data_IF_704799771814
#
_entry.id   IF_704799771814
#
_cell.length_a   1.000
_cell.length_b   1.000
_cell.length_c   1.000
_cell.angle_alpha   90.00
_cell.angle_beta   90.00
_cell.angle_gamma   90.00
#
_symmetry.space_group_name_H-M   'P 1'
#
loop_
_entity.id
_entity.type
_entity.pdbx_description
1 polymer ?
#
# COMPACT_ATOMS: atom_id res chain seq x y z
N UNK A 1 -11.45 -8.13 -4.87
CA UNK A 1 -9.77 -7.96 -5.00
C UNK A 1 -9.59 -8.39 -3.56
N UNK A 2 -10.66 -8.99 -2.44
CA UNK A 2 -10.14 -9.42 -1.31
C UNK A 2 -8.83 -10.22 -1.44
N UNK A 3 -8.55 -11.56 -2.62
CA UNK A 3 -7.11 -12.22 -2.35
C UNK A 3 -6.09 -11.33 -2.44
N UNK A 4 -6.47 -10.49 -3.84
CA UNK A 4 -5.01 -9.53 -3.99
C UNK A 4 -4.56 -8.59 -2.81
N UNK A 5 -5.20 -7.96 -2.07
CA UNK A 5 -5.62 -6.93 -1.15
C UNK A 5 -5.02 -8.14 0.20
N UNK A 6 -5.58 -8.91 0.26
CA UNK A 6 -4.61 -9.81 1.54
C UNK A 6 -3.21 -10.16 1.07
N UNK A 7 -2.72 -10.26 0.25
CA UNK A 7 -1.59 -9.82 -0.62
C UNK A 7 -0.65 -9.42 -0.57
N UNK A 8 -1.20 -8.08 -0.90
CA UNK A 8 -1.18 -6.68 -1.04
C UNK A 8 -0.96 -6.13 0.19
N UNK A 9 -1.28 -6.25 1.16
CA UNK A 9 -1.08 -5.96 2.78
C UNK A 9 0.47 -6.11 3.09
N UNK A 10 0.56 -7.96 3.12
CA UNK A 10 1.95 -8.50 3.50
C UNK A 10 3.20 -7.99 2.75
N UNK A 11 2.92 -7.90 1.61
CA UNK A 11 4.03 -7.03 0.29
C UNK A 11 4.21 -4.99 0.57
N UNK A 12 3.00 -4.40 1.03
CA UNK A 12 3.41 -2.94 1.68
C UNK A 12 4.25 -3.11 3.01
N UNK A 13 3.86 -4.38 3.85
CA UNK A 13 4.36 -4.40 5.72
C UNK A 13 5.70 -4.51 5.22
N UNK A 14 6.17 -5.55 4.21
CA UNK A 14 7.73 -5.90 4.02
C UNK A 14 8.51 -4.69 3.35
N UNK A 15 7.83 -4.44 2.42
CA UNK A 15 8.94 -2.98 1.72
C UNK A 15 8.83 -1.66 2.69
N UNK A 16 7.89 -1.20 3.29
CA UNK A 16 7.68 -0.17 4.18
C UNK A 16 9.03 -0.55 5.52
N UNK A 17 8.66 -2.00 6.35
CA UNK A 17 9.54 -2.15 7.00
C UNK A 17 10.90 -2.18 6.35
N UNK A 18 11.74 -2.36 5.51
CA UNK A 18 12.75 -2.62 4.76
C UNK A 18 13.26 -1.18 4.61
N UNK A 19 12.54 0.14 3.88
CA UNK A 19 11.90 1.10 3.81
C UNK A 19 12.70 2.26 5.13
N UNK A 20 11.64 2.13 6.24
CA UNK A 20 12.47 2.82 7.71
C UNK A 20 13.75 2.06 8.15
N UNK A 21 13.84 0.80 8.23
CA UNK A 21 14.79 0.11 8.72
C UNK A 21 16.54 0.76 8.28
N UNK A 22 16.13 0.83 6.53
CA UNK A 22 17.53 1.30 5.75
C UNK A 22 17.33 2.85 5.75
N UNK A 23 16.55 3.58 6.54
CA UNK A 23 16.83 5.03 6.45
C UNK A 23 17.08 5.40 7.58
N UNK A 24 16.31 5.19 8.87
CA UNK A 24 16.22 5.08 10.00
C UNK A 24 17.16 4.41 10.80
N UNK A 25 18.79 4.02 10.64
CA UNK A 25 19.60 3.13 11.61
C UNK A 25 20.00 3.52 12.71
N UNK A 26 19.35 4.96 13.70
CA UNK A 26 19.30 5.29 14.77
C UNK A 26 19.08 4.87 15.59
N UNK A 27 17.42 5.26 14.82
CA UNK A 27 16.05 5.34 15.41
C UNK A 27 15.96 3.67 16.51
N UNK A 28 15.85 3.85 17.67
CA UNK A 28 15.03 2.44 18.54
C UNK A 28 13.89 2.01 17.80
N UNK A 29 13.87 0.53 17.57
CA UNK A 29 13.06 -0.42 16.71
C UNK A 29 11.85 -0.07 17.04
N UNK A 30 10.87 0.53 18.56
CA UNK A 30 9.73 0.97 18.93
C UNK A 30 9.16 1.84 18.17
N UNK A 31 9.87 2.88 17.80
CA UNK A 31 9.92 3.66 16.91
C UNK A 31 9.45 3.61 15.17
N UNK A 32 10.36 2.71 14.90
CA UNK A 32 10.00 2.28 13.86
C UNK A 32 8.90 1.99 13.09
N UNK A 33 7.99 1.09 14.26
CA UNK A 33 6.91 0.34 13.78
C UNK A 33 6.22 1.88 13.91
N UNK A 34 5.97 2.88 14.52
CA UNK A 34 5.75 4.05 14.13
C UNK A 34 5.63 4.87 12.75
N UNK A 35 7.18 4.96 12.15
CA UNK A 35 6.89 5.52 11.09
C UNK A 35 6.58 4.67 10.29
N UNK A 36 6.62 3.50 10.15
CA UNK A 36 5.48 2.31 9.11
C UNK A 36 4.51 2.65 8.84
N UNK A 37 4.00 2.64 10.19
CA UNK A 37 2.62 3.07 10.42
C UNK A 37 1.55 4.46 9.37
N UNK A 38 2.75 5.41 9.43
CA UNK A 38 2.69 6.85 8.76
C UNK A 38 2.69 6.15 7.46
N UNK A 39 3.13 5.35 7.06
CA UNK A 39 3.32 4.72 5.27
C UNK A 39 2.12 4.16 4.88
N UNK A 40 1.48 3.11 5.68
CA UNK A 40 0.57 2.25 5.51
C UNK A 40 -0.98 2.50 6.26
N UNK A 41 -0.88 3.23 6.97
CA UNK A 41 -2.45 3.66 7.27
C UNK A 41 -3.35 3.62 6.40
N UNK A 42 -4.40 3.53 6.03
CA UNK A 42 -5.36 3.40 5.17
C UNK A 42 -5.76 5.41 4.53
N UNK A 43 -5.57 6.08 5.33
CA UNK A 43 -5.92 7.45 5.03
C UNK A 43 -4.36 7.72 3.99
N UNK A 44 -3.92 6.91 4.20
CA UNK A 44 -2.48 7.42 3.07
C UNK A 44 -2.47 6.47 2.24
N UNK A 45 -2.73 5.18 1.94
CA UNK A 45 -2.86 4.33 0.99
C UNK A 45 -4.23 5.09 0.11
N UNK A 46 -5.08 5.57 0.92
CA UNK A 46 -6.56 6.06 0.01
C UNK A 46 -6.24 7.24 -0.58
N UNK A 47 -5.07 7.84 -0.14
CA UNK A 47 -4.83 9.02 -0.86
C UNK A 47 -3.78 8.98 -2.11
N UNK A 48 -3.02 7.53 -2.18
CA UNK A 48 -2.38 7.39 -3.43
C UNK A 48 -3.48 6.89 -4.24
N UNK A 49 -4.70 6.09 -3.89
CA UNK A 49 -5.58 5.38 -4.77
C UNK A 49 -6.56 6.81 -5.45
N UNK A 50 -6.57 7.43 -4.73
CA UNK A 50 -6.86 8.59 -5.52
C UNK A 50 -6.24 9.12 -6.25
N UNK A 51 -5.07 9.67 -5.55
CA UNK A 51 -3.89 10.34 -6.82
C UNK A 51 -3.83 9.17 -8.26
N UNK A 52 -3.63 8.04 -8.11
CA UNK A 52 -3.59 7.21 -8.92
C UNK A 52 -5.37 7.57 -10.24
N UNK A 53 -5.90 7.61 -9.24
CA UNK A 53 -7.23 7.57 -9.82
C UNK A 53 -7.72 5.92 -10.14
N UNK A 54 -7.16 5.16 -9.40
CA UNK A 54 -7.85 3.83 -9.38
C UNK A 54 -9.09 3.26 -8.77
N UNK A 55 -10.17 4.14 -7.94
CA UNK A 55 -11.12 3.78 -7.09
C UNK A 55 -12.22 3.74 -8.13
N UNK A 56 -12.42 4.66 -9.33
CA UNK A 56 -13.43 4.81 -10.09
C UNK A 56 -13.25 3.53 -11.48
N UNK A 57 -12.19 2.43 -11.32
CA UNK A 57 -12.42 1.56 -11.95
C UNK A 57 -12.18 -0.13 -11.45
N UNK A 58 -12.68 0.11 -9.88
CA UNK A 58 -12.99 -0.89 -9.41
C UNK A 58 -14.48 -1.17 -9.84
N UNK A 59 -15.23 -2.28 -9.98
CA UNK A 59 -16.32 -2.82 -10.20
C UNK A 59 -16.93 -2.93 -8.81
N UNK A 60 -17.89 -2.76 -8.32
CA UNK A 60 -18.92 -3.27 -7.25
C UNK A 60 -19.83 -2.96 -7.42
N UNK A 61 -20.63 -4.22 -6.62
CA UNK A 61 -21.84 -4.66 -7.12
C UNK A 61 -22.74 -4.00 -5.86
N UNK A 62 -22.53 -3.56 -5.15
CA UNK A 62 -22.82 -2.81 -3.84
C UNK A 62 -22.91 -1.30 -3.61
N UNK A 63 -23.89 -0.35 -3.14
CA UNK A 63 -23.94 1.44 -3.59
C UNK A 63 -22.87 1.66 -3.40
N UNK A 64 -22.40 2.57 -3.22
CA UNK A 64 -20.82 3.47 -3.78
C UNK A 64 -20.59 3.68 -2.08
N UNK A 65 -19.73 3.08 -0.91
CA UNK A 65 -19.51 3.51 0.11
C UNK A 65 -18.98 5.13 0.61
N UNK A 66 -19.49 5.86 1.60
CA UNK A 66 -18.97 6.68 2.13
C UNK A 66 -18.17 7.07 3.12
N UNK A 67 -17.15 7.85 4.11
CA UNK A 67 -16.58 8.62 4.77
C UNK A 67 -15.53 6.85 4.90
N UNK A 68 -15.62 6.58 6.15
CA UNK A 68 -14.22 5.38 6.68
C UNK A 68 -14.82 4.20 5.77
N UNK A 69 -15.57 3.61 5.59
CA UNK A 69 -15.84 2.70 4.26
C UNK A 69 -15.30 2.70 3.39
N UNK A 70 -15.54 4.12 2.82
CA UNK A 70 -14.93 4.53 1.42
C UNK A 70 -13.23 5.01 1.35
N UNK A 71 -13.15 4.82 2.70
CA UNK A 71 -11.00 5.38 3.03
C UNK A 71 -11.11 3.84 2.62
N UNK A 72 -11.76 2.88 4.01
CA UNK A 72 -10.81 1.76 3.56
C UNK A 72 -10.59 1.23 2.15
N UNK A 73 -12.58 1.16 1.82
CA UNK A 73 -12.23 0.67 0.13
C UNK A 73 -11.10 0.92 -0.34
N UNK A 74 -10.79 2.39 -0.40
CA UNK A 74 -9.92 2.62 -1.26
C UNK A 74 -8.15 2.57 -0.81
N UNK A 75 -7.94 2.37 0.62
CA UNK A 75 -6.54 1.76 0.60
C UNK A 75 -6.45 -0.08 0.18
N UNK A 76 -7.65 -0.43 0.19
CA UNK A 76 -7.79 -2.30 0.02
C UNK A 76 -7.55 -2.21 -1.70
N UNK A 77 -7.87 -1.39 -2.52
CA UNK A 77 -7.99 -0.78 -3.96
C UNK A 77 -6.12 -0.95 -4.28
N UNK A 78 -5.64 0.04 -3.12
CA UNK A 78 -4.24 0.04 -3.54
C UNK A 78 -3.21 -0.96 -2.96
N UNK A 79 -3.81 -1.80 -2.14
CA UNK A 79 -3.04 -3.20 -1.84
C UNK A 79 -3.45 -3.89 -2.79
N UNK A 80 -4.47 -4.76 -2.79
CA UNK A 80 -4.63 -5.26 -4.70
C UNK A 80 -3.44 -4.89 -5.49
N UNK A 81 -3.93 -3.71 -5.70
CA UNK A 81 -3.11 -2.89 -6.85
C UNK A 81 -1.52 -3.68 -6.80
N UNK A 82 -0.94 -3.24 -5.77
CA UNK A 82 0.27 -3.84 -5.63
C UNK A 82 0.65 -5.30 -5.51
N UNK A 83 -0.24 -6.43 -5.18
CA UNK A 83 0.09 -7.52 -5.29
C UNK A 83 -0.45 -8.24 -6.58
N UNK A 84 -1.09 -7.01 -7.39
CA UNK A 84 -1.53 -7.38 -9.01
C UNK A 84 -0.04 -7.53 -9.86
N UNK A 85 1.14 -6.71 -9.39
CA UNK A 85 1.89 -6.04 -9.89
C UNK A 85 2.80 -7.53 -9.68
N UNK A 86 2.84 -7.52 -8.45
CA UNK A 86 4.00 -8.54 -8.37
C UNK A 86 3.52 -9.94 -8.66
N UNK A 87 2.39 -10.57 -9.14
CA UNK A 87 1.57 -11.49 -9.11
C UNK A 87 1.56 -11.51 -11.02
N UNK A 88 1.98 -10.19 -11.59
CA UNK A 88 1.73 -10.07 -13.23
C UNK A 88 3.39 -10.49 -13.27
N UNK A 89 4.14 -10.19 -12.91
CA UNK A 89 6.06 -10.76 -13.00
C UNK A 89 6.01 -11.28 -11.68
N UNK A 90 6.39 -12.76 -11.65
CA UNK A 90 6.64 -13.08 -10.21
C UNK A 90 8.56 -12.62 -10.22
N UNK A 91 9.53 -12.65 -11.43
CA UNK A 91 10.51 -12.38 -11.37
C UNK A 91 10.94 -11.32 -11.22
N UNK A 92 10.02 -10.19 -11.38
CA UNK A 92 10.36 -8.40 -11.23
C UNK A 92 9.70 -7.63 -10.77
N UNK A 93 8.20 -8.29 -10.59
CA UNK A 93 7.23 -7.13 -9.97
C UNK A 93 7.22 -7.14 -8.45
N UNK A 94 8.24 -7.69 -7.55
CA UNK A 94 8.43 -7.30 -6.32
C UNK A 94 9.12 -6.03 -6.38
N UNK A 95 10.47 -5.85 -6.92
CA UNK A 95 11.36 -5.12 -7.16
C UNK A 95 10.66 -3.71 -7.45
N UNK A 96 9.99 -3.66 -8.75
CA UNK A 96 8.84 -2.57 -9.61
C UNK A 96 8.40 -2.08 -8.44
N UNK A 97 7.52 -3.17 -7.92
CA UNK A 97 6.95 -2.33 -6.62
C UNK A 97 7.96 -1.54 -5.43
N UNK A 98 8.86 -2.21 -5.24
CA UNK A 98 9.86 -1.58 -3.93
C UNK A 98 10.43 -0.36 -4.55
N UNK A 99 10.65 -0.43 -5.71
CA UNK A 99 10.79 1.22 -6.44
C UNK A 99 10.13 2.32 -6.49
N UNK A 100 8.82 1.60 -6.95
CA UNK A 100 7.52 2.36 -7.34
C UNK A 100 7.17 3.04 -6.06
N UNK A 101 6.80 2.27 -5.04
CA UNK A 101 5.79 2.30 -3.49
C UNK A 101 7.25 3.46 -2.77
N UNK A 102 8.33 2.75 -2.87
CA UNK A 102 9.65 3.48 -2.00
C UNK A 102 9.75 4.72 -2.56
N UNK A 103 9.35 5.26 -3.77
CA UNK A 103 9.52 6.60 -4.07
C UNK A 103 8.05 7.62 -4.02
N UNK A 104 6.95 6.44 -3.43
CA UNK A 104 5.50 7.35 -2.71
C UNK A 104 6.10 8.12 -1.16
N UNK A 105 6.90 7.32 -0.63
CA UNK A 105 7.42 7.83 0.58
C UNK A 105 9.07 8.25 1.00
N UNK A 106 9.54 8.44 0.00
CA UNK A 106 10.64 9.04 0.18
C UNK A 106 10.35 10.57 -0.05
N UNK A 107 11.35 11.89 0.36
CA UNK A 107 10.53 13.42 0.80
C UNK A 107 10.85 13.92 -0.60
#
# INVERSE_FOLDING_TARGET
YERLEFLGDAYIQLISTRLVNQHFTTVPVGKLSYYRQALIRNTTLAAYADAYNFFPRVQHTIPEPTGAKLEKMKADVFEAYVAAIVQDDPENGLKRVEEWVGALWEP
#
